data_IF_922235235833
#
_entry.id   IF_922235235833
#
_cell.length_a   1.000
_cell.length_b   1.000
_cell.length_c   1.000
_cell.angle_alpha   90.00
_cell.angle_beta   90.00
_cell.angle_gamma   90.00
#
_symmetry.space_group_name_H-M   'P 1'
#
loop_
_entity.id
_entity.type
_entity.pdbx_description
1 polymer ?
#
# COMPACT_ATOMS: atom_id res chain seq x y z
N UNK A 1 -45.30 4.10 12.19
CA UNK A 1 -44.44 4.99 11.61
C UNK A 1 -43.42 3.67 11.64
N UNK A 2 -43.08 3.45 9.97
CA UNK A 2 -42.01 2.34 9.53
C UNK A 2 -40.84 2.84 9.35
N UNK A 3 -40.00 2.80 10.32
CA UNK A 3 -38.40 3.00 9.98
C UNK A 3 -37.80 2.31 9.01
N UNK A 4 -37.66 3.10 7.76
CA UNK A 4 -36.70 2.70 6.43
C UNK A 4 -35.58 2.43 7.29
N UNK A 5 -35.01 1.60 6.73
CA UNK A 5 -33.83 0.55 7.29
C UNK A 5 -32.98 1.39 5.77
N UNK A 6 -32.27 1.93 6.00
CA UNK A 6 -31.54 2.46 4.91
C UNK A 6 -30.11 1.01 4.82
N UNK A 7 -30.65 0.29 3.53
CA UNK A 7 -29.83 -0.51 3.21
C UNK A 7 -28.42 0.35 3.17
N UNK A 8 -27.67 0.49 3.83
CA UNK A 8 -25.83 0.90 3.72
C UNK A 8 -25.75 -0.40 2.57
N UNK A 9 -25.68 0.71 1.01
CA UNK A 9 -24.51 0.23 0.11
C UNK A 9 -23.11 0.20 0.68
N UNK A 10 -22.77 -0.84 1.04
CA UNK A 10 -21.69 -1.75 1.47
C UNK A 10 -21.12 -1.88 -0.74
N UNK A 11 -20.06 -0.81 -0.61
CA UNK A 11 -19.50 -1.43 -1.77
C UNK A 11 -19.46 -2.66 -2.29
N UNK A 12 -19.66 -2.88 -3.45
CA UNK A 12 -19.85 -4.79 -3.80
C UNK A 12 -18.41 -4.48 -4.05
N UNK A 13 -17.86 -6.15 -3.50
CA UNK A 13 -16.66 -6.39 -3.95
C UNK A 13 -16.53 -5.96 -5.01
N UNK A 14 -15.01 -5.41 -5.30
CA UNK A 14 -14.38 -4.80 -6.36
C UNK A 14 -14.46 -6.34 -7.69
N UNK A 15 -14.66 -6.08 -8.79
CA UNK A 15 -14.26 -7.43 -9.74
C UNK A 15 -12.50 -7.90 -9.48
N UNK A 16 -12.34 -8.78 -9.62
CA UNK A 16 -10.93 -8.96 -9.16
C UNK A 16 -9.67 -8.45 -10.83
N UNK A 17 -10.35 -8.04 -11.69
CA UNK A 17 -10.27 -7.09 -12.90
C UNK A 17 -9.84 -5.82 -12.83
N UNK A 18 -10.70 -5.54 -11.90
CA UNK A 18 -10.59 -3.87 -11.65
C UNK A 18 -9.18 -3.41 -10.33
N UNK A 19 -9.46 -4.82 -9.12
CA UNK A 19 -8.18 -4.69 -8.11
C UNK A 19 -7.13 -4.57 -8.79
N UNK A 20 -6.43 -5.52 -9.83
CA UNK A 20 -5.13 -5.99 -10.28
C UNK A 20 -4.97 -4.53 -10.98
N UNK A 21 -5.76 -3.94 -12.05
CA UNK A 21 -5.64 -2.55 -12.43
C UNK A 21 -5.53 -1.19 -11.90
N UNK A 22 -6.09 -1.24 -10.42
CA UNK A 22 -5.79 0.03 -9.36
C UNK A 22 -4.13 -0.63 -9.34
N UNK A 23 -3.95 -1.87 -8.79
CA UNK A 23 -2.64 -2.47 -8.08
C UNK A 23 -1.55 -1.74 -8.89
N UNK A 24 -2.05 -1.98 -10.17
CA UNK A 24 -0.70 -1.46 -11.28
C UNK A 24 -0.73 -0.11 -11.18
N UNK A 25 -1.72 0.44 -10.96
CA UNK A 25 -1.42 2.00 -11.29
C UNK A 25 -0.86 2.92 -10.24
N UNK A 26 -1.29 2.02 -8.97
CA UNK A 26 -0.05 2.29 -7.80
C UNK A 26 1.18 1.90 -7.57
N UNK A 27 1.43 0.93 -8.15
CA UNK A 27 2.80 0.80 -8.56
C UNK A 27 3.39 1.47 -9.46
N UNK A 28 3.03 2.16 -10.67
CA UNK A 28 2.99 2.79 -11.61
C UNK A 28 3.69 4.07 -10.60
N UNK A 29 2.80 4.73 -10.21
CA UNK A 29 3.04 5.87 -9.36
C UNK A 29 3.91 6.23 -7.98
N UNK A 30 4.19 5.16 -7.97
CA UNK A 30 5.05 4.52 -6.59
C UNK A 30 6.49 4.16 -7.71
N UNK A 31 6.66 3.73 -8.77
CA UNK A 31 7.91 3.61 -9.60
C UNK A 31 8.06 4.96 -9.96
N UNK A 32 7.40 5.49 -10.33
CA UNK A 32 7.99 6.97 -11.42
C UNK A 32 8.04 8.43 -10.20
N UNK A 33 7.49 8.18 -8.65
CA UNK A 33 7.58 9.35 -8.50
C UNK A 33 7.64 9.11 -6.82
N UNK A 34 6.98 8.28 -6.29
CA UNK A 34 6.93 8.43 -4.92
C UNK A 34 8.06 7.38 -4.08
N UNK A 35 8.62 6.57 -4.23
CA UNK A 35 9.64 5.38 -3.52
C UNK A 35 10.34 5.65 -2.57
N UNK A 36 10.81 7.17 -3.04
CA UNK A 36 11.52 8.01 -1.81
C UNK A 36 10.46 8.08 -0.45
N UNK A 37 9.73 8.70 -1.06
CA UNK A 37 8.66 9.48 -0.06
C UNK A 37 8.02 8.68 0.66
N UNK A 38 7.47 7.47 0.31
CA UNK A 38 6.66 6.35 0.91
C UNK A 38 7.73 5.86 2.21
N UNK A 39 9.13 5.38 1.57
CA UNK A 39 10.26 4.73 2.34
C UNK A 39 10.57 5.94 3.48
N UNK A 40 10.77 7.33 2.87
CA UNK A 40 10.83 8.04 4.35
C UNK A 40 9.64 8.54 5.05
N UNK A 41 8.48 8.18 4.87
CA UNK A 41 7.43 8.47 5.89
C UNK A 41 7.24 6.83 6.61
N UNK A 42 7.21 5.75 6.40
CA UNK A 42 7.33 4.77 7.05
C UNK A 42 8.58 4.78 8.22
N UNK A 43 9.82 5.23 7.83
CA UNK A 43 10.62 5.61 8.95
C UNK A 43 10.39 7.03 9.75
N UNK A 44 9.69 7.53 9.28
CA UNK A 44 9.05 8.59 10.38
C UNK A 44 8.06 7.87 11.11
N UNK A 45 7.17 7.26 11.10
CA UNK A 45 6.44 6.29 11.60
C UNK A 45 7.27 5.39 12.30
N UNK A 46 7.90 4.73 12.20
CA UNK A 46 8.91 3.59 12.84
C UNK A 46 9.36 4.74 14.13
N UNK A 47 10.02 5.60 13.78
CA UNK A 47 10.67 6.21 14.93
C UNK A 47 9.57 6.72 15.51
N UNK A 48 8.55 7.27 15.20
CA UNK A 48 7.59 7.81 16.25
C UNK A 48 6.84 6.95 17.03
N UNK A 49 6.48 5.65 16.57
CA UNK A 49 5.70 4.59 17.29
C UNK A 49 7.10 4.15 18.06
N UNK A 50 8.33 3.73 18.05
CA UNK A 50 9.30 3.73 19.12
C UNK A 50 9.74 4.14 19.96
N UNK A 51 9.79 5.30 19.87
CA UNK A 51 9.68 6.63 21.06
C UNK A 51 8.40 6.33 21.79
N UNK A 52 7.53 5.42 21.53
CA UNK A 52 6.24 5.61 22.04
C UNK A 52 5.79 4.03 22.73
N UNK A 53 7.13 3.23 22.79
CA UNK A 53 7.52 1.95 23.21
C UNK A 53 6.36 0.77 22.38
N UNK A 54 5.59 1.05 21.49
CA UNK A 54 4.88 0.22 20.15
C UNK A 54 5.44 -0.23 19.79
N UNK A 55 5.33 -1.60 19.49
CA UNK A 55 5.83 -2.28 18.14
C UNK A 55 5.83 -1.99 16.83
N UNK A 56 6.75 -2.01 16.25
CA UNK A 56 7.00 -1.48 14.85
C UNK A 56 7.28 -2.56 13.83
N UNK A 57 7.40 -3.56 14.43
CA UNK A 57 7.64 -4.83 13.20
C UNK A 57 6.87 -5.19 11.94
N UNK A 58 5.74 -4.64 11.99
CA UNK A 58 4.81 -4.62 10.87
C UNK A 58 5.33 -3.37 9.74
N UNK A 59 5.94 -2.09 10.33
CA UNK A 59 5.94 -1.49 9.33
C UNK A 59 7.77 -1.50 9.05
N UNK A 60 8.50 -1.95 9.91
CA UNK A 60 9.93 -2.70 9.53
C UNK A 60 9.93 -3.33 8.33
N UNK A 61 8.84 -4.25 8.50
CA UNK A 61 8.86 -5.65 7.21
C UNK A 61 7.88 -4.71 6.35
N UNK A 62 7.33 -3.67 5.96
CA UNK A 62 6.58 -2.87 5.10
C UNK A 62 8.03 -2.25 4.37
N UNK A 63 8.63 -1.23 5.38
CA UNK A 63 9.91 -0.61 4.61
C UNK A 63 10.69 -1.76 4.10
N UNK A 64 11.30 -2.84 5.02
CA UNK A 64 12.16 -4.02 4.20
C UNK A 64 11.72 -4.46 2.61
N UNK A 65 10.21 -4.76 2.34
CA UNK A 65 9.73 -5.03 1.07
C UNK A 65 9.50 -4.32 0.46
N UNK A 66 9.81 -2.47 0.40
CA UNK A 66 9.51 -1.82 -0.17
C UNK A 66 11.00 -1.11 -1.12
N UNK A 67 12.39 -1.04 0.02
CA UNK A 67 13.03 -1.51 -0.15
C UNK A 67 13.69 -2.42 -1.26
N UNK A 68 12.97 -3.69 -1.16
CA UNK A 68 13.40 -4.73 -1.91
C UNK A 68 12.47 -4.24 -3.37
N UNK A 69 11.53 -3.88 -3.49
CA UNK A 69 10.69 -3.61 -4.62
C UNK A 69 11.48 -2.73 -5.70
N UNK A 70 12.51 -1.52 -4.80
CA UNK A 70 13.16 -0.85 -5.23
C UNK A 70 14.47 -1.19 -5.94
N UNK A 71 14.71 -2.23 -5.61
CA UNK A 71 15.96 -2.31 -5.83
C UNK A 71 15.43 -3.41 -7.27
N UNK A 72 14.45 -4.41 -7.34
CA UNK A 72 13.82 -5.13 -8.41
C UNK A 72 13.55 -3.82 -9.78
N UNK A 73 12.95 -3.02 -9.20
CA UNK A 73 12.71 -1.80 -10.50
C UNK A 73 13.70 -1.37 -10.87
N UNK A 74 14.95 -0.95 -10.07
CA UNK A 74 16.43 -0.64 -10.80
C UNK A 74 17.24 -1.39 -11.59
N UNK A 75 16.64 -2.73 -11.28
CA UNK A 75 17.13 -3.98 -11.66
C UNK A 75 16.57 -4.37 -13.40
N UNK A 76 15.30 -3.70 -13.71
CA UNK A 76 14.17 -3.74 -14.33
C UNK A 76 13.45 -5.29 -14.32
N UNK A 77 13.54 -5.90 -12.92
CA UNK A 77 12.82 -6.76 -13.18
C UNK A 77 11.45 -6.53 -12.33
N UNK A 78 10.52 -5.74 -13.31
CA UNK A 78 9.14 -5.29 -12.88
C UNK A 78 8.30 -5.79 -12.87
N UNK A 79 8.30 -6.93 -13.32
CA UNK A 79 7.20 -8.11 -13.02
C UNK A 79 7.02 -8.77 -11.64
N UNK A 80 9.18 -9.02 -11.13
CA UNK A 80 8.65 -9.33 -9.88
C UNK A 80 8.46 -8.77 -8.78
N UNK A 81 8.67 -7.17 -8.81
CA UNK A 81 8.68 -5.89 -7.99
C UNK A 81 7.24 -5.40 -8.09
N UNK A 82 6.42 -6.24 -8.96
CA UNK A 82 5.03 -5.34 -8.84
C UNK A 82 4.16 -7.33 -8.08
N UNK A 83 4.70 -7.94 -8.43
CA UNK A 83 4.44 -8.97 -7.18
C UNK A 83 4.79 -9.00 -5.71
N UNK A 84 6.15 -8.46 -5.36
CA UNK A 84 6.97 -7.94 -3.86
C UNK A 84 5.68 -7.01 -3.37
N UNK A 85 5.00 -6.05 -4.29
CA UNK A 85 4.45 -4.48 -3.67
C UNK A 85 3.02 -5.41 -3.72
N UNK A 86 2.60 -5.90 -4.37
CA UNK A 86 1.37 -6.81 -3.84
C UNK A 86 1.45 -7.00 -2.65
N UNK A 87 2.34 -8.36 -2.38
CA UNK A 87 2.46 -9.31 -1.49
C UNK A 87 2.17 -7.72 -0.33
N UNK A 88 3.67 -6.66 -0.38
CA UNK A 88 3.57 -6.16 0.79
C UNK A 88 2.33 -5.21 1.12
N UNK A 89 2.14 -4.95 0.05
CA UNK A 89 0.04 -4.09 0.01
C UNK A 89 -0.72 -5.68 -0.66
N UNK A 90 -1.50 -6.04 0.39
CA UNK A 90 -2.49 -6.79 0.19
C UNK A 90 -3.78 -5.93 -0.55
N UNK A 91 -3.92 -4.97 -0.18
CA UNK A 91 -5.26 -4.00 -0.64
C UNK A 91 -4.50 -2.52 -1.94
N UNK A 92 -3.26 -3.03 -2.39
CA UNK A 92 -2.93 -1.99 -2.77
C UNK A 92 -2.81 -0.59 -2.42
N UNK A 93 -1.88 -0.37 -2.43
CA UNK A 93 -1.53 1.13 -1.71
C UNK A 93 -3.65 1.58 -1.56
N UNK A 94 -3.89 1.78 -0.19
CA UNK A 94 -4.72 2.07 0.50
C UNK A 94 -5.37 2.97 -0.36
N UNK A 95 -6.15 3.13 -1.43
CA UNK A 95 -6.90 4.20 -2.10
C UNK A 95 -7.30 4.96 -1.13
N UNK A 96 -6.75 6.59 -1.35
CA UNK A 96 -7.42 7.87 -1.06
C UNK A 96 -8.34 7.60 0.33
N UNK A 97 -7.77 7.59 1.22
CA UNK A 97 -8.11 8.56 2.49
C UNK A 97 -7.77 9.90 1.95
N UNK A 98 -8.38 11.12 1.38
CA UNK A 98 -8.31 12.44 1.24
C UNK A 98 -8.40 12.67 2.38
N UNK A 99 -6.39 13.49 2.93
CA UNK A 99 -6.27 14.34 3.77
C UNK A 99 -5.26 15.36 3.32
#
# INVERSE_FOLDING_TARGET
MSYAISKERFPKKPEVLYVSEICRKDFNIFKDRRETVLIEHLNSLIKALEVRGIKTDLYVKQKDALENVSELIKMGAKEVAFTQFTKAFPYCLPHRSIF
#
